data_IF_622712587851
#
_entry.id   IF_622712587851
#
_cell.length_a   1.000
_cell.length_b   1.000
_cell.length_c   1.000
_cell.angle_alpha   90.00
_cell.angle_beta   90.00
_cell.angle_gamma   90.00
#
_symmetry.space_group_name_H-M   'P 1'
#
loop_
_entity.id
_entity.type
_entity.pdbx_description
1 polymer ?
#
# COMPACT_ATOMS: atom_id res chain seq x y z
N UNK A 1 12.28 -4.84 -15.50
CA UNK A 1 11.97 -3.59 -16.00
C UNK A 1 10.66 -3.75 -17.01
N UNK A 2 10.20 -4.68 -17.45
CA UNK A 2 9.22 -4.65 -18.49
C UNK A 2 7.94 -4.51 -17.84
N UNK A 3 8.08 -5.10 -16.19
CA UNK A 3 6.81 -5.05 -14.99
C UNK A 3 6.88 -4.03 -13.98
N UNK A 4 8.18 -3.11 -14.28
CA UNK A 4 8.12 -2.14 -13.20
C UNK A 4 8.58 -2.10 -11.97
N UNK A 5 7.92 -1.70 -10.73
CA UNK A 5 8.22 -2.14 -9.84
C UNK A 5 7.16 -2.73 -9.11
N UNK A 6 6.08 -2.84 -9.75
CA UNK A 6 5.21 -4.41 -9.90
C UNK A 6 5.34 -5.64 -9.76
N UNK A 7 6.87 -6.03 -10.34
CA UNK A 7 7.11 -7.02 -10.26
C UNK A 7 7.58 -7.89 -8.97
N UNK A 8 7.51 -6.81 -7.90
CA UNK A 8 7.68 -7.20 -6.05
C UNK A 8 6.25 -8.02 -6.22
N UNK A 9 5.16 -8.00 -6.60
CA UNK A 9 3.80 -8.47 -5.87
C UNK A 9 4.21 -9.85 -5.39
N UNK A 10 4.16 -11.25 -7.11
CA UNK A 10 4.29 -12.45 -6.88
C UNK A 10 5.66 -12.61 -5.64
N UNK A 11 6.72 -12.08 -6.05
CA UNK A 11 7.67 -12.45 -5.15
C UNK A 11 7.68 -12.54 -3.59
N UNK A 12 7.11 -11.70 -3.09
CA UNK A 12 7.18 -11.09 -1.73
C UNK A 12 5.84 -11.75 -1.39
N UNK A 13 4.70 -12.20 -2.20
CA UNK A 13 3.97 -13.24 -1.55
C UNK A 13 4.38 -14.71 -2.01
N UNK A 14 5.42 -15.36 -2.44
CA UNK A 14 5.82 -16.68 -2.50
C UNK A 14 6.10 -16.26 -0.92
N UNK A 15 7.50 -15.62 -0.56
CA UNK A 15 8.55 -15.38 0.20
C UNK A 15 7.72 -15.23 1.48
N UNK A 16 6.53 -14.76 2.01
CA UNK A 16 5.22 -14.78 2.75
C UNK A 16 5.64 -13.38 3.74
N UNK A 17 5.99 -12.22 2.15
CA UNK A 17 6.97 -11.29 2.90
C UNK A 17 5.50 -9.84 2.61
N UNK A 18 4.58 -10.16 1.99
CA UNK A 18 3.57 -9.73 1.40
C UNK A 18 2.07 -8.89 2.22
N UNK A 19 2.33 -8.01 3.15
CA UNK A 19 1.16 -7.30 4.09
C UNK A 19 -0.11 -7.95 3.30
N UNK A 20 -1.00 -8.07 4.35
CA UNK A 20 -1.78 -8.83 4.07
C UNK A 20 -3.07 -8.79 4.83
N UNK A 21 -4.13 -7.93 4.71
CA UNK A 21 -5.67 -7.37 5.58
C UNK A 21 -4.81 -6.76 6.77
N UNK A 22 -4.50 -5.67 6.85
CA UNK A 22 -3.55 -5.01 8.08
C UNK A 22 -2.71 -5.86 8.85
N UNK A 23 -1.65 -7.05 8.10
CA UNK A 23 -1.00 -7.51 8.54
C UNK A 23 -1.24 -8.97 9.16
N UNK A 24 -2.71 -9.14 9.10
CA UNK A 24 -3.19 -10.32 9.71
C UNK A 24 -2.87 -11.43 9.06
N UNK A 25 -2.53 -11.48 7.57
CA UNK A 25 -1.61 -12.94 7.22
C UNK A 25 -0.48 -12.06 6.13
N UNK A 26 0.68 -12.79 5.89
CA UNK A 26 1.71 -12.01 4.79
C UNK A 26 2.19 -13.05 3.44
N UNK A 27 0.84 -13.54 3.15
CA UNK A 27 0.34 -14.04 2.04
C UNK A 27 -1.20 -13.71 1.21
N UNK A 28 -1.14 -13.38 0.13
CA UNK A 28 -2.38 -12.99 -0.37
C UNK A 28 -2.73 -13.47 -1.51
N UNK A 29 -4.10 -15.00 -1.36
CA UNK A 29 -4.56 -15.54 -1.91
C UNK A 29 -4.98 -15.24 -3.05
N UNK A 30 -5.01 -13.74 -3.59
CA UNK A 30 -5.51 -13.00 -4.71
C UNK A 30 -4.28 -12.34 -5.68
N UNK A 31 -2.93 -12.25 -5.06
CA UNK A 31 -2.02 -11.72 -5.60
C UNK A 31 -1.89 -12.20 -6.66
N UNK A 32 -2.11 -13.08 -7.62
CA UNK A 32 -2.04 -12.80 -9.11
C UNK A 32 -2.79 -12.21 -9.67
N UNK A 33 -3.72 -11.72 -9.30
CA UNK A 33 -4.83 -10.80 -9.92
C UNK A 33 -4.26 -9.34 -9.82
N UNK A 34 -3.98 -9.33 -8.88
CA UNK A 34 -3.40 -7.70 -9.09
C UNK A 34 -1.66 -7.67 -8.66
N UNK A 35 -0.99 -8.39 -9.71
CA UNK A 35 0.58 -8.36 -9.86
C UNK A 35 0.67 -7.82 -11.00
N UNK A 36 1.92 -7.39 -11.11
CA UNK A 36 2.46 -6.71 -12.27
C UNK A 36 2.60 -7.50 -13.40
N UNK A 37 2.44 -8.78 -13.79
CA UNK A 37 2.29 -9.84 -14.73
C UNK A 37 0.64 -8.92 -15.44
N UNK A 38 -0.45 -9.31 -14.33
CA UNK A 38 -1.74 -9.36 -14.56
C UNK A 38 -2.04 -7.63 -15.20
N UNK A 39 -1.15 -6.66 -14.61
CA UNK A 39 -1.39 -5.11 -15.20
C UNK A 39 -1.04 -5.25 -15.96
N UNK A 40 0.31 -5.97 -16.71
CA UNK A 40 0.96 -6.11 -17.67
C UNK A 40 -0.14 -6.24 -19.15
N UNK A 41 -0.54 -7.48 -18.73
CA UNK A 41 -1.09 -8.32 -19.94
C UNK A 41 -2.56 -8.00 -19.94
N UNK A 42 -3.07 -7.35 -19.00
CA UNK A 42 -4.48 -7.19 -19.28
C UNK A 42 -4.66 -5.27 -19.73
N UNK A 43 -3.85 -4.30 -19.08
CA UNK A 43 -4.45 -2.91 -18.88
C UNK A 43 -3.11 -2.50 -19.19
N UNK A 44 -2.24 -2.58 -19.53
CA UNK A 44 -1.11 -1.83 -19.51
C UNK A 44 -0.69 -1.38 -21.28
N UNK A 45 -1.54 0.57 -20.91
CA UNK A 45 -1.33 1.21 -21.95
C UNK A 45 -0.10 2.01 -22.87
N UNK A 46 0.38 2.40 -21.05
CA UNK A 46 1.81 2.82 -21.45
C UNK A 46 2.81 2.66 -20.64
N UNK A 47 4.03 2.72 -21.23
CA UNK A 47 5.22 2.86 -20.18
C UNK A 47 5.97 4.15 -20.55
N UNK A 48 6.43 4.68 -19.73
CA UNK A 48 6.99 6.22 -19.25
C UNK A 48 8.53 6.34 -18.64
N UNK A 49 9.21 6.98 -18.73
CA UNK A 49 10.49 7.65 -18.11
C UNK A 49 10.31 8.55 -17.45
N UNK A 50 10.96 9.31 -16.71
CA UNK A 50 11.34 10.18 -15.81
C UNK A 50 12.32 10.87 -16.93
N UNK A 51 12.40 12.10 -17.11
CA UNK A 51 13.35 13.35 -17.91
C UNK A 51 14.86 12.39 -17.81
N UNK A 52 15.13 11.91 -18.75
CA UNK A 52 16.68 12.31 -18.89
C UNK A 52 16.89 10.20 -18.10
N UNK A 53 15.99 9.42 -17.65
CA UNK A 53 16.05 8.10 -17.38
C UNK A 53 16.29 7.24 -18.58
N UNK A 54 16.87 6.40 -18.62
CA UNK A 54 17.07 4.85 -19.13
C UNK A 54 16.08 4.03 -19.34
N UNK A 55 15.60 3.80 -17.98
CA UNK A 55 15.03 2.78 -17.44
C UNK A 55 13.50 2.67 -18.37
N UNK A 56 12.81 3.84 -17.52
CA UNK A 56 11.51 3.83 -18.41
C UNK A 56 10.58 3.00 -17.48
N UNK A 57 10.56 3.17 -15.96
CA UNK A 57 10.02 2.05 -14.81
C UNK A 57 8.52 2.46 -14.71
N UNK A 58 7.79 3.82 -15.10
CA UNK A 58 6.79 3.57 -14.80
C UNK A 58 5.48 3.35 -15.48
N UNK A 59 4.74 2.43 -15.34
CA UNK A 59 3.70 1.74 -15.71
C UNK A 59 2.34 2.54 -15.50
N UNK A 60 1.74 2.31 -17.07
CA UNK A 60 0.18 3.72 -16.81
C UNK A 60 -0.69 2.37 -17.64
N UNK A 61 -1.73 2.12 -16.67
CA UNK A 61 -3.30 1.02 -16.89
C UNK A 61 -3.84 2.00 -17.77
N UNK A 62 -4.00 1.27 -18.65
CA UNK A 62 -5.17 2.10 -19.44
C UNK A 62 -7.06 1.02 -19.11
N UNK A 63 -7.44 1.81 -18.39
CA UNK A 63 -8.86 1.83 -17.72
C UNK A 63 -9.95 2.37 -18.44
N UNK A 64 -10.59 1.15 -19.21
CA UNK A 64 -11.91 1.14 -20.32
C UNK A 64 -13.28 0.64 -19.53
N UNK A 65 -14.18 1.82 -19.10
CA UNK A 65 -15.44 1.50 -18.41
C UNK A 65 -16.47 1.74 -19.48
N UNK A 66 -17.52 1.19 -19.39
CA UNK A 66 -18.05 1.53 -20.42
C UNK A 66 -19.19 2.81 -20.24
N UNK A 67 -20.04 3.48 -20.31
CA UNK A 67 -20.70 4.46 -19.78
C UNK A 67 -22.13 3.50 -19.76
N UNK A 68 -22.86 3.98 -18.40
CA UNK A 68 -24.15 3.41 -18.00
C UNK A 68 -25.10 3.32 -18.80
N UNK A 69 -25.47 4.51 -19.72
CA UNK A 69 -26.70 5.08 -20.31
C UNK A 69 -26.23 4.93 -21.49
N UNK A 70 -24.96 4.85 -22.15
CA UNK A 70 -24.93 5.11 -24.13
C UNK A 70 -24.09 3.55 -24.43
N UNK A 71 -24.64 2.49 -24.57
CA UNK A 71 -23.91 1.88 -25.43
C UNK A 71 -23.01 1.71 -26.35
N UNK A 72 -22.12 0.96 -26.26
CA UNK A 72 -20.67 1.30 -27.36
C UNK A 72 -19.93 2.77 -26.62
N UNK A 73 -19.99 3.46 -25.83
CA UNK A 73 -19.17 4.53 -25.64
C UNK A 73 -18.28 3.81 -24.72
N UNK A 74 -17.11 4.55 -24.32
CA UNK A 74 -16.23 4.25 -23.01
C UNK A 74 -15.27 5.75 -22.60
N UNK A 75 -15.39 5.42 -21.33
CA UNK A 75 -14.65 6.40 -20.25
C UNK A 75 -13.29 5.95 -20.40
N UNK A 76 -12.44 6.45 -20.98
CA UNK A 76 -10.80 5.76 -20.74
C UNK A 76 -10.02 6.40 -19.30
N UNK A 77 -9.53 6.10 -18.42
CA UNK A 77 -8.79 6.36 -17.42
C UNK A 77 -7.44 5.95 -17.48
N UNK A 78 -6.47 7.01 -17.06
CA UNK A 78 -5.14 6.56 -17.49
C UNK A 78 -4.14 6.56 -15.53
N UNK A 79 -4.24 5.44 -15.75
CA UNK A 79 -3.70 4.95 -14.18
C UNK A 79 -2.40 4.73 -13.53
N UNK A 80 -1.52 5.52 -13.04
CA UNK A 80 0.07 4.98 -12.83
C UNK A 80 -0.34 3.97 -11.41
N UNK A 81 0.39 2.86 -11.91
CA UNK A 81 0.82 1.74 -10.85
C UNK A 81 2.56 1.62 -10.52
N UNK A 82 2.61 1.25 -9.21
CA UNK A 82 3.64 0.56 -8.71
C UNK A 82 3.27 -0.12 -7.67
N UNK A 83 4.37 -0.63 -7.19
CA UNK A 83 4.76 -1.74 -6.04
C UNK A 83 3.71 -1.30 -4.98
N UNK A 84 3.94 -0.23 -4.72
CA UNK A 84 3.56 0.46 -3.14
C UNK A 84 1.95 0.64 -3.42
N UNK A 85 1.14 1.34 -4.22
CA UNK A 85 -0.14 1.44 -4.73
C UNK A 85 -0.19 0.27 -4.50
N UNK A 86 -0.09 -0.46 -5.02
CA UNK A 86 -0.96 -1.86 -5.40
C UNK A 86 -0.79 -2.95 -4.25
N UNK A 87 0.40 -2.89 -3.52
CA UNK A 87 0.08 -3.59 -1.92
C UNK A 87 -0.69 -2.59 -0.93
N UNK A 88 -0.92 -1.49 -0.98
CA UNK A 88 -1.62 -0.49 0.03
C UNK A 88 -2.89 -0.67 -0.03
N UNK A 89 -3.40 -0.56 -1.45
CA UNK A 89 -4.44 -0.45 -2.06
C UNK A 89 -5.39 -1.64 -2.38
N UNK A 90 -4.38 -2.61 -2.74
CA UNK A 90 -4.68 -4.30 -3.12
C UNK A 90 -4.86 -5.07 -1.64
N UNK A 91 -3.19 -6.01 -2.06
CA UNK A 91 -3.46 -7.34 -0.34
C UNK A 91 -4.15 -6.23 1.03
N UNK A 92 -3.17 -4.73 1.44
CA UNK A 92 -3.26 -4.68 2.47
C UNK A 92 -4.97 -4.33 3.18
N UNK A 93 -5.80 -4.14 2.20
CA UNK A 93 -6.79 -3.78 1.83
C UNK A 93 -7.95 -5.20 1.61
N UNK A 94 -7.20 -6.32 1.07
CA UNK A 94 -7.73 -7.65 0.71
C UNK A 94 -8.39 -7.43 -0.68
N UNK A 95 -8.06 -6.51 -1.46
CA UNK A 95 -8.96 -6.38 -2.93
C UNK A 95 -8.37 -7.29 -3.60
N UNK A 96 -8.74 -8.24 -4.14
CA UNK A 96 -8.38 -9.09 -5.29
C UNK A 96 -8.74 -8.71 -6.84
N UNK A 97 -9.60 -7.40 -7.08
CA UNK A 97 -10.55 -7.05 -8.45
C UNK A 97 -9.36 -6.20 -9.04
N UNK A 98 -8.90 -6.64 -10.02
CA UNK A 98 -7.85 -5.90 -10.78
C UNK A 98 -8.26 -4.46 -11.11
N UNK A 99 -9.82 -3.99 -11.39
CA UNK A 99 -10.46 -3.21 -12.00
C UNK A 99 -10.96 -2.22 -10.69
N UNK A 100 -11.24 -2.76 -9.62
CA UNK A 100 -11.56 -2.09 -8.55
C UNK A 100 -10.41 -1.19 -7.82
N UNK A 101 -9.41 -2.11 -7.62
CA UNK A 101 -7.86 -1.86 -7.32
C UNK A 101 -7.35 -0.47 -8.02
N UNK A 102 -7.55 -0.80 -9.63
CA UNK A 102 -7.30 0.48 -10.62
C UNK A 102 -8.22 1.97 -10.07
N UNK A 103 -9.49 1.57 -9.88
CA UNK A 103 -10.61 2.19 -9.63
C UNK A 103 -9.99 3.33 -8.23
N UNK A 104 -9.90 2.60 -7.44
CA UNK A 104 -9.15 3.30 -5.67
C UNK A 104 -8.29 3.82 -6.27
N UNK A 105 -7.08 3.55 -6.66
CA UNK A 105 -5.81 4.43 -7.23
C UNK A 105 -6.19 5.27 -7.68
N UNK A 106 -7.01 5.56 -8.75
CA UNK A 106 -7.74 6.83 -9.39
C UNK A 106 -8.03 7.63 -8.74
N UNK A 107 -8.65 7.22 -7.64
CA UNK A 107 -9.83 7.91 -6.71
C UNK A 107 -9.20 8.65 -6.14
N UNK A 108 -7.57 8.19 -5.48
CA UNK A 108 -6.83 8.90 -4.70
C UNK A 108 -5.74 9.18 -5.27
N UNK A 109 -5.31 9.25 -6.39
CA UNK A 109 -4.42 10.34 -7.44
C UNK A 109 -5.05 11.14 -7.07
N UNK A 110 -6.35 11.08 -8.02
CA UNK A 110 -7.40 12.46 -8.48
C UNK A 110 -7.38 13.32 -7.28
N UNK A 111 -7.68 12.61 -5.65
CA UNK A 111 -7.60 14.02 -4.37
C UNK A 111 -6.22 14.19 -4.00
N UNK A 112 -4.82 13.69 -4.41
CA UNK A 112 -3.84 14.13 -4.33
C UNK A 112 -3.33 13.91 -2.97
N UNK A 113 -4.05 12.29 -2.51
CA UNK A 113 -3.18 11.89 -1.21
C UNK A 113 -2.21 10.66 -1.13
N UNK A 114 -1.73 10.74 -0.43
CA UNK A 114 -0.70 9.22 -0.83
C UNK A 114 -1.62 8.00 -0.53
N UNK A 115 -1.21 7.17 -0.90
CA UNK A 115 -1.61 5.84 -1.72
C UNK A 115 -1.34 5.02 -0.01
N UNK A 116 0.07 4.95 -0.13
CA UNK A 116 0.47 3.78 1.21
C UNK A 116 0.12 4.32 2.54
N UNK A 117 -0.34 5.67 3.02
CA UNK A 117 -0.85 6.21 4.46
C UNK A 117 -1.96 5.68 4.00
N UNK A 118 -2.99 6.22 3.28
CA UNK A 118 -4.45 6.05 2.68
C UNK A 118 -5.10 4.59 2.95
N UNK A 119 -3.84 3.69 2.39
CA UNK A 119 -4.26 1.90 2.17
C UNK A 119 -4.10 1.46 4.12
N UNK A 120 -3.10 2.25 4.07
CA UNK A 120 -2.91 1.31 5.85
C UNK A 120 -4.14 2.06 6.92
N UNK A 121 -4.40 3.58 6.66
CA UNK A 121 -5.14 4.14 7.62
C UNK A 121 -6.99 3.62 7.33
N UNK A 122 -6.78 2.81 6.40
CA UNK A 122 -8.18 2.49 6.01
C UNK A 122 -8.16 0.86 6.26
N UNK A 123 -7.12 0.03 6.67
CA UNK A 123 -7.03 -1.51 6.44
C UNK A 123 -6.76 -1.17 8.45
N UNK A 124 -6.13 -0.85 9.05
CA UNK A 124 -6.69 -0.08 10.59
C UNK A 124 -8.28 0.48 10.62
N UNK A 125 -8.83 0.69 10.26
CA UNK A 125 -10.02 1.13 10.34
C UNK A 125 -11.37 0.24 9.80
N UNK A 126 -10.87 -0.95 8.98
CA UNK A 126 -11.29 -1.81 8.62
C UNK A 126 -11.08 -3.05 10.16
N UNK A 127 -9.62 -3.11 10.43
CA UNK A 127 -9.45 -4.25 11.69
C UNK A 127 -10.53 -3.67 12.86
N UNK A 128 -10.13 -1.81 13.20
CA UNK A 128 -11.18 -1.65 14.26
C UNK A 128 -12.28 -1.68 13.95
N UNK A 129 -13.35 -1.39 13.26
CA UNK A 129 -14.54 -1.70 13.18
C UNK A 129 -14.83 -3.66 13.04
N UNK A 130 -13.62 -4.36 12.18
CA UNK A 130 -14.14 -5.89 13.09
C UNK A 130 -14.56 -6.35 14.21
N UNK A 131 -12.98 -5.43 15.35
CA UNK A 131 -13.03 -5.75 16.45
C UNK A 131 -14.41 -5.06 17.42
N UNK A 132 -15.07 -3.74 16.69
CA UNK A 132 -16.12 -3.68 17.24
C UNK A 132 -15.32 -2.03 17.89
N UNK A 133 -14.21 -1.48 18.12
CA UNK A 133 -13.70 -0.51 18.62
C UNK A 133 -14.55 0.81 18.03
N UNK A 134 -14.43 0.88 16.41
CA UNK A 134 -15.45 1.93 15.82
C UNK A 134 -16.96 1.33 15.80
N UNK A 135 -17.63 2.08 15.26
CA UNK A 135 -19.25 1.47 14.70
C UNK A 135 -19.35 2.27 13.03
N UNK A 136 -20.61 1.79 12.82
CA UNK A 136 -20.86 2.72 11.70
C UNK A 136 -21.53 3.90 11.70
N UNK A 137 -21.68 4.21 12.84
CA UNK A 137 -21.74 5.68 13.40
C UNK A 137 -20.67 6.62 13.11
N UNK A 138 -19.56 6.13 13.61
CA UNK A 138 -18.57 7.02 13.47
C UNK A 138 -17.96 6.72 11.81
N UNK A 139 -18.42 5.85 10.71
CA UNK A 139 -18.04 5.74 9.85
C UNK A 139 -19.11 6.11 8.83
N UNK A 140 -20.31 6.84 9.01
CA UNK A 140 -21.14 7.19 8.71
C UNK A 140 -21.81 5.92 7.60
N UNK A 141 -22.57 4.88 8.44
CA UNK A 141 -23.08 3.92 7.54
C UNK A 141 -22.38 3.18 6.73
N UNK A 142 -21.02 3.48 6.39
CA UNK A 142 -19.65 2.66 5.89
C UNK A 142 -19.34 1.20 6.35
N UNK A 143 -19.82 0.55 6.22
CA UNK A 143 -19.78 -1.27 6.73
C UNK A 143 -18.18 -1.54 5.88
N UNK A 144 -17.26 -1.58 6.52
CA UNK A 144 -16.08 -1.73 6.03
C UNK A 144 -15.73 -3.68 6.05
N UNK A 145 -15.35 -4.19 4.84
CA UNK A 145 -15.14 -5.35 4.52
C UNK A 145 -13.99 -5.48 3.67
N UNK A 146 -13.19 -6.37 4.30
CA UNK A 146 -12.10 -6.53 3.57
C UNK A 146 -12.21 -6.94 1.75
N UNK A 147 -11.44 -6.67 0.99
CA UNK A 147 -12.29 -7.09 -0.39
C UNK A 147 -13.18 -5.30 -1.13
N UNK A 148 -13.72 -5.11 -0.33
CA UNK A 148 -15.04 -3.90 -0.70
C UNK A 148 -14.25 -2.61 -1.70
N UNK A 149 -13.84 -2.72 -2.47
CA UNK A 149 -13.41 -1.29 -2.99
C UNK A 149 -14.54 -0.08 -2.98
N UNK A 150 -15.34 -0.66 -2.85
CA UNK A 150 -16.54 0.23 -3.41
C UNK A 150 -16.71 1.39 -1.95
N UNK A 151 -16.90 0.77 -0.72
CA UNK A 151 -16.85 1.00 0.41
C UNK A 151 -15.19 1.66 0.81
N UNK A 152 -14.50 1.41 0.21
CA UNK A 152 -13.25 1.53 0.58
C UNK A 152 -12.78 3.48 -0.77
N UNK A 153 -13.63 3.59 -1.98
CA UNK A 153 -13.87 4.65 -2.59
C UNK A 153 -14.59 5.92 -1.85
N UNK A 154 -15.60 5.44 -0.99
CA UNK A 154 -16.49 6.05 -0.46
C UNK A 154 -16.07 6.67 0.82
N UNK A 155 -15.19 6.00 1.55
CA UNK A 155 -14.31 6.42 2.82
C UNK A 155 -12.83 7.01 2.24
N UNK A 156 -12.66 7.14 1.31
CA UNK A 156 -11.25 7.78 1.02
C UNK A 156 -11.86 9.26 0.81
N UNK A 157 -13.46 9.58 -0.11
CA UNK A 157 -13.65 10.73 0.01
C UNK A 157 -14.09 11.73 0.72
N UNK A 158 -14.60 10.42 2.23
CA UNK A 158 -14.88 10.96 3.36
C UNK A 158 -13.54 11.17 4.20
N UNK A 159 -12.83 10.93 4.20
CA UNK A 159 -10.95 11.81 4.69
C UNK A 159 -10.93 12.78 3.97
N UNK A 160 -11.02 12.71 3.04
CA UNK A 160 -10.83 14.25 1.70
C UNK A 160 -11.43 15.27 2.55
N UNK A 161 -13.23 15.21 2.44
CA UNK A 161 -14.17 15.76 2.82
C UNK A 161 -13.87 15.92 4.66
N UNK A 162 -12.73 15.48 5.22
CA UNK A 162 -13.10 15.90 6.69
C UNK A 162 -14.46 15.56 7.29
N UNK A 163 -15.42 14.57 6.59
CA UNK A 163 -16.82 14.64 7.43
C UNK A 163 -17.38 14.99 8.74
N UNK A 164 -16.76 14.36 9.30
CA UNK A 164 -16.95 14.24 10.66
C UNK A 164 -15.78 13.71 11.72
N UNK A 165 -15.57 14.29 12.98
CA UNK A 165 -14.46 13.82 13.42
C UNK A 165 -13.53 12.54 13.36
N UNK A 166 -14.29 11.33 12.71
CA UNK A 166 -13.32 9.99 12.82
C UNK A 166 -12.89 10.10 11.58
N UNK A 167 -13.09 10.40 10.35
CA UNK A 167 -12.74 10.99 9.26
C UNK A 167 -11.58 12.33 9.22
N UNK A 168 -11.53 13.15 10.26
CA UNK A 168 -10.63 14.23 10.67
C UNK A 168 -9.46 13.62 11.24
N UNK A 169 -9.71 12.53 12.09
CA UNK A 169 -8.76 11.93 12.84
C UNK A 169 -7.84 10.95 11.66
N UNK A 170 -8.79 10.15 10.95
CA UNK A 170 -8.16 9.45 10.03
C UNK A 170 -7.39 10.68 8.82
N UNK A 171 -7.86 11.45 8.66
CA UNK A 171 -6.66 12.71 7.45
C UNK A 171 -5.44 12.92 8.45
N UNK A 172 -5.17 12.64 9.96
CA UNK A 172 -4.13 12.79 10.55
C UNK A 172 -2.78 11.62 11.01
N UNK A 173 -3.77 10.76 9.98
CA UNK A 173 -2.86 9.28 9.90
C UNK A 173 -3.22 8.21 10.95
N UNK A 174 -2.95 7.17 10.92
CA UNK A 174 -3.44 5.61 11.29
C UNK A 174 -3.01 5.64 13.03
N UNK A 175 -1.84 6.26 13.61
CA UNK A 175 -1.27 6.32 14.76
C UNK A 175 -2.22 7.64 15.61
N UNK A 176 -2.21 8.75 14.86
CA UNK A 176 -3.60 9.66 15.37
C UNK A 176 -4.57 8.66 15.63
N UNK A 177 -5.47 8.41 14.86
CA UNK A 177 -6.38 7.60 15.00
C UNK A 177 -6.54 6.98 16.07
N UNK A 178 -5.60 5.71 15.89
CA UNK A 178 -5.90 4.75 16.77
C UNK A 178 -5.49 5.16 18.49
N UNK A 179 -4.84 6.39 18.93
CA UNK A 179 -4.84 7.14 19.93
C UNK A 179 -5.84 7.66 20.68
N UNK A 180 -6.66 8.21 19.60
CA UNK A 180 -8.21 8.54 19.57
C UNK A 180 -9.31 7.85 19.64
N UNK A 181 -9.50 6.95 19.41
CA UNK A 181 -10.39 5.46 18.91
C UNK A 181 -9.86 4.24 19.54
N UNK A 182 -8.59 3.93 19.69
CA UNK A 182 -8.13 2.71 20.25
C UNK A 182 -7.57 1.66 19.69
N UNK A 183 -6.66 0.87 19.21
CA UNK A 183 -6.55 -0.16 18.23
C UNK A 183 -4.40 0.17 18.20
N UNK A 184 -4.13 0.77 19.10
CA UNK A 184 -2.49 1.40 18.89
C UNK A 184 -1.37 -0.41 18.83
N UNK A 185 -1.95 -1.19 18.88
CA UNK A 185 -1.41 -2.49 19.40
C UNK A 185 -1.31 -3.22 17.21
N UNK A 186 -2.27 -2.67 17.00
CA UNK A 186 -2.77 -3.09 15.01
C UNK A 186 -2.19 -1.78 13.99
N UNK A 187 -2.01 -0.64 14.52
CA UNK A 187 -1.57 1.01 14.07
C UNK A 187 0.01 0.58 13.31
N UNK A 188 0.07 0.01 12.61
CA UNK A 188 0.91 -0.67 11.69
C UNK A 188 1.81 0.73 11.11
N UNK A 189 2.13 1.51 11.99
CA UNK A 189 3.02 3.18 11.74
C UNK A 189 4.62 3.11 12.32
N UNK A 190 5.54 3.48 11.97
CA UNK A 190 7.31 3.86 12.46
C UNK A 190 7.24 4.93 12.38
N UNK A 191 6.93 5.74 13.59
CA UNK A 191 7.38 7.18 14.06
C UNK A 191 6.53 8.08 13.46
N UNK A 192 4.85 7.70 13.33
CA UNK A 192 4.12 8.87 12.48
C UNK A 192 3.60 8.02 11.39
N UNK A 193 4.74 7.32 10.34
CA UNK A 193 4.58 7.07 9.30
C UNK A 193 4.15 5.48 8.93
N UNK A 194 2.72 5.76 8.07
CA UNK A 194 2.43 4.18 7.63
C UNK A 194 3.59 2.97 7.24
N UNK A 195 3.06 1.89 7.67
CA UNK A 195 4.09 0.77 7.22
C UNK A 195 4.24 0.73 5.59
N UNK A 196 4.96 0.21 5.04
CA UNK A 196 5.88 0.01 3.39
C UNK A 196 5.20 -1.48 3.60
N UNK A 197 5.63 -1.88 1.98
CA UNK A 197 4.37 -2.65 1.90
C UNK A 197 5.85 -4.45 1.97
N UNK A 198 6.70 -4.27 2.72
CA UNK A 198 7.97 -5.19 3.07
C UNK A 198 7.63 -5.72 4.57
N UNK A 199 6.57 -6.86 4.34
CA UNK A 199 7.27 -7.83 5.52
C UNK A 199 8.13 -8.71 5.40
N UNK A 200 9.47 -8.61 5.48
CA UNK A 200 10.20 -9.56 5.24
C UNK A 200 11.32 -9.93 6.46
N UNK A 201 11.04 -9.38 7.18
CA UNK A 201 11.85 -9.73 8.51
C UNK A 201 12.29 -8.50 9.27
N UNK A 202 12.78 -8.45 10.78
CA UNK A 202 13.31 -7.92 11.26
C UNK A 202 13.76 -6.33 10.98
N UNK A 203 14.81 -6.53 9.51
CA UNK A 203 15.49 -5.45 8.65
C UNK A 203 14.80 -4.97 8.45
N UNK A 204 14.16 -5.03 7.78
CA UNK A 204 12.87 -4.38 6.97
C UNK A 204 12.00 -3.16 8.23
N UNK A 205 11.44 -3.99 9.29
CA UNK A 205 10.86 -2.96 10.21
C UNK A 205 11.79 -1.83 10.65
N UNK A 206 12.69 -2.27 11.64
CA UNK A 206 13.93 -2.30 12.21
C UNK A 206 14.54 -0.97 11.37
N UNK A 207 14.59 -1.01 9.59
CA UNK A 207 15.47 -0.01 8.72
C UNK A 207 14.48 1.12 8.72
N UNK A 208 13.30 1.01 8.80
CA UNK A 208 11.46 1.54 8.58
C UNK A 208 11.89 2.79 10.28
N UNK A 209 11.88 2.26 11.26
CA UNK A 209 12.02 2.54 12.40
C UNK A 209 12.83 4.16 12.58
N UNK A 210 14.27 3.48 12.59
CA UNK A 210 15.35 4.04 12.47
C UNK A 210 15.84 4.92 11.29
N UNK A 211 15.20 5.21 10.32
CA UNK A 211 15.56 5.79 8.97
C UNK A 211 15.04 6.84 9.27
N UNK A 212 16.09 7.94 8.66
CA UNK A 212 15.53 9.32 9.31
C UNK A 212 13.97 9.87 8.40
N UNK A 213 13.72 9.38 7.61
CA UNK A 213 12.14 10.26 7.16
C UNK A 213 11.31 8.49 7.54
N UNK A 214 11.60 7.98 7.99
CA UNK A 214 10.84 6.63 8.52
C UNK A 214 10.26 5.93 7.44
N UNK A 215 11.16 5.58 6.76
CA UNK A 215 10.34 4.89 5.23
C UNK A 215 11.81 3.65 4.23
N UNK A 216 10.81 2.86 3.73
CA UNK A 216 11.96 1.77 2.69
C UNK A 216 13.03 2.22 1.93
N UNK A 217 12.81 3.42 1.62
CA UNK A 217 13.78 4.08 0.50
C UNK A 217 14.89 4.62 1.76
N UNK A 218 15.10 4.73 2.51
CA UNK A 218 16.03 5.41 3.55
C UNK A 218 17.16 4.37 3.57
N UNK A 219 16.99 3.37 4.02
CA UNK A 219 17.37 2.10 3.92
C UNK A 219 16.85 0.24 3.35
N UNK A 220 17.62 -0.63 2.71
CA UNK A 220 16.92 -1.26 1.55
C UNK A 220 16.50 -2.26 2.98
N UNK A 221 16.22 -2.51 4.13
CA UNK A 221 16.51 -3.26 5.22
C UNK A 221 15.39 -4.77 4.49
N UNK A 222 14.81 -4.66 3.86
CA UNK A 222 13.73 -5.27 2.93
C UNK A 222 15.02 -6.41 2.12
N UNK A 223 15.88 -5.62 1.78
CA UNK A 223 16.40 -6.53 1.02
C UNK A 223 17.64 -7.08 1.60
N UNK A 224 17.94 -6.86 3.01
CA UNK A 224 18.97 -7.29 3.69
C UNK A 224 18.31 -8.55 4.27
N UNK A 225 17.18 -8.85 4.71
CA UNK A 225 16.48 -9.58 5.22
C UNK A 225 16.41 -10.81 3.83
N UNK A 226 15.35 -10.36 2.40
CA UNK A 226 16.00 -11.76 1.51
C UNK A 226 16.87 -11.87 1.12
N UNK A 227 18.03 -11.36 1.77
CA UNK A 227 19.89 -11.85 1.62
C UNK A 227 20.07 -12.63 2.07
N UNK A 228 19.91 -12.41 3.45
CA UNK A 228 20.55 -12.68 4.72
C UNK A 228 19.94 -14.44 6.13
N UNK A 229 18.66 -13.88 6.10
CA UNK A 229 17.57 -14.17 6.82
C UNK A 229 17.45 -15.58 6.55
N UNK A 230 17.40 -16.20 4.78
CA UNK A 230 17.79 -17.14 3.97
C UNK A 230 19.14 -17.78 4.08
N UNK A 231 20.46 -17.45 4.67
CA UNK A 231 21.23 -17.84 4.95
C UNK A 231 21.95 -18.25 6.16
N UNK A 232 22.16 -17.14 7.28
CA UNK A 232 22.35 -17.17 8.19
C UNK A 232 22.27 -16.12 9.58
N UNK A 233 21.93 -16.21 10.82
CA UNK A 233 21.90 -15.52 11.92
C UNK A 233 22.98 -14.45 11.47
N UNK A 234 22.29 -12.96 11.41
CA UNK A 234 23.04 -11.69 11.78
C UNK A 234 23.15 -11.80 13.66
N UNK A 235 24.23 -10.57 13.67
CA UNK A 235 24.05 -10.00 15.21
C UNK A 235 22.73 -8.63 14.86
N UNK A 236 22.29 -8.30 16.20
CA UNK A 236 21.80 -7.15 16.29
C UNK A 236 22.68 -6.06 15.87
N UNK A 237 23.95 -5.79 16.35
CA UNK A 237 24.79 -4.86 16.48
C UNK A 237 25.01 -4.73 14.90
N UNK A 238 25.77 -5.68 13.91
CA UNK A 238 26.30 -5.89 12.77
C UNK A 238 24.67 -5.76 11.81
N UNK A 239 23.55 -6.23 11.90
CA UNK A 239 22.59 -5.72 11.20
C UNK A 239 22.18 -4.33 11.32
N UNK A 240 22.19 -3.10 12.62
CA UNK A 240 22.23 -1.79 12.56
C UNK A 240 23.16 -1.17 12.15
N UNK A 241 24.55 -2.15 12.17
CA UNK A 241 25.34 -1.22 10.99
C UNK A 241 25.52 -1.07 9.72
N UNK A 242 24.85 -2.44 9.30
CA UNK A 242 24.28 -2.32 7.66
C UNK A 242 23.51 -1.17 7.39
N UNK A 243 22.55 -1.40 7.99
CA UNK A 243 21.39 -0.70 7.88
C UNK A 243 21.44 0.58 7.88
N UNK A 244 22.56 1.40 8.85
CA UNK A 244 22.85 2.87 8.95
C UNK A 244 23.78 3.30 7.32
N UNK A 245 25.04 2.31 7.69
CA UNK A 245 25.79 2.26 6.48
C UNK A 245 25.39 2.17 4.94
N UNK A 246 24.06 1.72 4.10
CA UNK A 246 23.22 1.63 3.58
C UNK A 246 22.21 3.04 3.52
N UNK A 247 22.02 3.36 4.85
CA UNK A 247 20.87 4.68 4.59
C UNK A 247 22.36 6.06 4.43
N UNK A 248 23.48 6.00 4.94
CA UNK A 248 24.54 6.72 4.77
C UNK A 248 24.96 6.86 3.26
N UNK A 249 24.78 6.15 2.95
CA UNK A 249 25.08 5.87 0.78
C UNK A 249 23.81 6.81 0.43
N UNK A 250 22.45 6.43 0.62
CA UNK A 250 21.36 6.70 -0.01
C UNK A 250 20.74 8.24 -0.13
N UNK A 251 21.54 8.94 1.00
CA UNK A 251 21.33 10.44 1.43
C UNK A 251 22.68 11.20 1.07
N UNK A 252 23.18 10.47 0.43
CA UNK A 252 24.87 11.74 0.25
C UNK A 252 24.12 12.18 -1.28
#
# INVERSE_FOLDING_TARGET
>A
HDLGTAENILPLNELGGLPTRNLKEAKFEGASNISGEKLAEGYLGRRLACSHCPVGCIHIAALREPYDDESYFYKTSMISYDYEPIYALGSMLGISDTEGLLKLIDQIERLGLDSMSTGVILAWATEAQEKGIISEKETQDIKFNWGDYFSYIKAVQFIFEQRNQFYKALARGAEYAAHQYGGEDFALTFGGNEMAGYHTGPAAHIGLLIGARHSHLDNGGYSIDQKILTKEKISPEKLAKELLTEERWRQI
#
